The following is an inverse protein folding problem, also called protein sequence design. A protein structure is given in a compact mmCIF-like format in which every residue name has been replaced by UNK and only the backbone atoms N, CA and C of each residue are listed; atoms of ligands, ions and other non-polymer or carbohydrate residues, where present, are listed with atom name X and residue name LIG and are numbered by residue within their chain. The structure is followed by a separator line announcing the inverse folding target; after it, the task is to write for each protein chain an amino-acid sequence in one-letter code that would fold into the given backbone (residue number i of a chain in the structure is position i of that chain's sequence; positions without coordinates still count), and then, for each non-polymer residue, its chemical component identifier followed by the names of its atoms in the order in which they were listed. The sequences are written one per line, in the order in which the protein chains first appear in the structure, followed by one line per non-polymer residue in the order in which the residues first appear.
data_IF_737265807115
#
_entry.id   IF_737265807115
#
_cell.length_a   1.000
_cell.length_b   1.000
_cell.length_c   1.000
_cell.angle_alpha   90.00
_cell.angle_beta   90.00
_cell.angle_gamma   90.00
#
_symmetry.space_group_name_H-M   'P 1'
#
loop_
_entity.id
_entity.type
_entity.pdbx_description
1 polymer ?
#
# COMPACT_ATOMS: atom_id res chain seq x y z
N UNK A 1 -19.67 -10.44 37.92
CA UNK A 1 -20.04 -9.58 36.52
C UNK A 1 -19.02 -9.72 35.60
N UNK A 2 -18.79 -10.16 34.71
CA UNK A 2 -17.49 -10.35 33.53
C UNK A 2 -17.81 -9.47 32.67
N UNK A 3 -16.80 -8.07 33.17
CA UNK A 3 -17.09 -6.92 31.84
C UNK A 3 -16.11 -7.71 30.80
N UNK A 4 -17.49 -7.30 29.54
CA UNK A 4 -17.15 -8.29 28.31
C UNK A 4 -16.47 -6.92 27.57
N UNK A 5 -15.38 -7.20 27.41
CA UNK A 5 -14.56 -5.97 26.60
C UNK A 5 -14.63 -6.61 25.29
N UNK A 6 -15.27 -5.22 24.36
CA UNK A 6 -15.99 -5.19 23.18
C UNK A 6 -14.70 -5.12 22.41
N UNK A 7 -13.84 -5.86 21.87
CA UNK A 7 -12.70 -5.43 21.04
C UNK A 7 -13.64 -4.84 20.04
N UNK A 8 -13.46 -3.42 19.78
CA UNK A 8 -13.00 -2.73 18.32
C UNK A 8 -12.04 -3.10 17.76
N UNK A 9 -12.56 -3.96 16.60
CA UNK A 9 -11.95 -4.14 15.73
C UNK A 9 -11.52 -3.11 14.74
N UNK A 10 -11.24 -2.46 14.80
CA UNK A 10 -10.48 -1.15 14.58
C UNK A 10 -10.34 -1.76 12.74
N UNK A 11 -11.34 -1.09 12.12
CA UNK A 11 -11.36 -1.04 10.57
C UNK A 11 -9.88 -1.65 9.83
N UNK A 12 -10.73 -3.06 9.55
CA UNK A 12 -10.20 -3.78 8.41
C UNK A 12 -9.67 -3.07 7.20
N UNK A 13 -8.96 -1.93 7.08
CA UNK A 13 -8.95 -1.23 5.69
C UNK A 13 -8.57 -2.39 5.22
N UNK A 14 -9.32 -3.18 4.38
CA UNK A 14 -8.99 -4.13 3.55
C UNK A 14 -7.57 -3.79 2.75
N UNK A 15 -6.99 -5.01 2.70
CA UNK A 15 -5.78 -4.63 2.40
C UNK A 15 -6.03 -5.27 1.15
N UNK A 16 -5.58 -4.13 -0.02
CA UNK A 16 -6.00 -4.49 -1.94
C UNK A 16 -5.58 -5.93 -2.19
N UNK A 17 -6.63 -6.13 -2.90
CA UNK A 17 -5.99 -7.28 -3.35
C UNK A 17 -5.04 -7.01 -4.75
N UNK A 18 -4.64 -6.18 -5.30
CA UNK A 18 -3.79 -5.39 -6.10
C UNK A 18 -2.51 -5.43 -5.46
N UNK A 19 -2.18 -5.91 -4.42
CA UNK A 19 -0.65 -5.83 -4.34
C UNK A 19 0.41 -6.42 -4.98
N UNK A 20 1.31 -5.25 -5.35
CA UNK A 20 2.18 -6.23 -5.62
C UNK A 20 4.10 -5.71 -5.18
N UNK A 21 5.04 -6.56 -5.55
CA UNK A 21 6.22 -6.12 -5.07
C UNK A 21 6.38 -4.53 -5.48
N UNK A 22 7.23 -3.92 -4.98
CA UNK A 22 7.97 -3.10 -5.53
C UNK A 22 9.21 -3.12 -6.37
N UNK A 23 9.76 -3.73 -6.54
CA UNK A 23 10.67 -4.73 -7.52
C UNK A 23 10.17 -5.26 -8.80
N UNK A 24 8.69 -5.51 -8.79
CA UNK A 24 8.00 -6.29 -9.84
C UNK A 24 6.91 -4.47 -10.08
N UNK A 25 6.31 -3.75 -9.52
CA UNK A 25 6.58 -2.30 -10.04
C UNK A 25 6.79 -1.44 -10.88
N UNK A 26 8.26 -1.12 -10.48
CA UNK A 26 9.20 -0.52 -10.97
C UNK A 26 9.62 -1.27 -12.33
N UNK A 27 9.59 -2.69 -12.73
CA UNK A 27 9.96 -3.52 -13.69
C UNK A 27 8.81 -3.26 -14.60
N UNK A 28 7.45 -3.40 -14.59
CA UNK A 28 6.66 -2.99 -15.36
C UNK A 28 6.49 -1.70 -15.47
N UNK A 29 6.06 -0.48 -15.16
CA UNK A 29 6.07 0.68 -14.73
C UNK A 29 7.41 1.37 -15.64
N UNK A 30 8.61 0.89 -15.92
CA UNK A 30 10.08 1.05 -16.14
C UNK A 30 10.23 2.36 -15.38
N UNK A 31 10.12 2.44 -14.06
CA UNK A 31 10.03 3.37 -12.73
C UNK A 31 11.57 3.40 -12.47
N UNK A 32 11.84 4.08 -11.75
CA UNK A 32 13.03 4.39 -10.77
C UNK A 32 12.32 3.10 -9.35
N UNK A 33 13.14 2.61 -8.84
CA UNK A 33 13.22 1.98 -7.77
C UNK A 33 12.44 2.95 -6.35
N UNK A 34 13.34 4.09 -6.39
CA UNK A 34 13.13 5.44 -5.29
C UNK A 34 11.00 6.10 -5.52
N UNK A 35 10.63 5.94 -6.52
CA UNK A 35 9.82 6.60 -7.27
C UNK A 35 8.22 6.00 -6.30
N UNK A 36 8.27 4.89 -5.75
CA UNK A 36 7.19 4.40 -4.94
C UNK A 36 7.41 5.42 -3.41
N UNK A 37 8.59 5.18 -3.22
CA UNK A 37 8.89 5.72 -1.66
C UNK A 37 9.08 7.58 -1.73
N UNK A 38 9.14 7.77 -3.21
CA UNK A 38 8.94 9.06 -2.67
C UNK A 38 7.47 9.66 -2.85
N UNK A 39 7.13 9.02 -3.87
CA UNK A 39 4.99 9.07 -3.78
C UNK A 39 4.46 9.31 -2.33
N UNK A 40 5.44 7.97 -1.35
CA UNK A 40 4.82 7.28 0.37
C UNK A 40 5.19 8.94 1.15
N UNK A 41 6.57 9.70 0.97
CA UNK A 41 7.03 10.54 1.08
C UNK A 41 6.40 11.61 0.92
N UNK A 42 6.11 12.18 -0.38
CA UNK A 42 4.47 12.87 -0.33
C UNK A 42 3.18 12.59 0.03
N UNK A 43 2.85 11.80 0.67
CA UNK A 43 1.62 11.36 1.03
C UNK A 43 0.36 11.30 0.35
N UNK A 44 0.83 10.95 -1.31
CA UNK A 44 0.15 10.75 -2.56
C UNK A 44 0.04 8.73 -2.52
N UNK A 45 0.66 7.42 -2.08
CA UNK A 45 0.71 7.01 -2.29
C UNK A 45 0.98 5.89 -0.24
N UNK A 46 0.02 5.13 -0.35
CA UNK A 46 0.64 3.64 0.90
C UNK A 46 1.33 2.96 0.53
N UNK A 47 2.32 2.83 1.23
CA UNK A 47 3.03 1.57 1.13
C UNK A 47 2.86 0.64 1.96
N UNK A 48 2.16 -0.39 1.79
CA UNK A 48 2.07 -2.12 2.66
C UNK A 48 3.22 -3.06 3.34
N UNK A 49 3.25 -3.30 4.35
CA UNK A 49 4.00 -3.95 4.25
C UNK A 49 3.77 -5.24 5.10
N UNK A 50 3.52 -5.99 4.26
CA UNK A 50 3.89 -7.85 4.04
C UNK A 50 4.87 -8.65 3.80
N UNK A 51 5.58 -8.81 4.78
CA UNK A 51 6.95 -9.33 4.43
C UNK A 51 7.70 -8.45 4.04
N UNK A 52 7.43 -8.02 2.58
CA UNK A 52 7.89 -7.07 2.10
C UNK A 52 7.23 -5.57 1.86
N UNK A 53 7.92 -4.84 1.31
CA UNK A 53 7.31 -3.49 0.60
C UNK A 53 6.50 -3.99 -0.56
N UNK A 54 5.07 -3.73 -0.60
CA UNK A 54 4.50 -3.61 -1.42
C UNK A 54 3.15 -2.35 -2.36
N UNK A 55 2.72 -2.44 -3.14
CA UNK A 55 2.21 -1.08 -3.77
C UNK A 55 0.99 -1.53 -4.27
N UNK A 56 -0.15 -1.10 -4.05
CA UNK A 56 -1.09 -0.96 -4.75
C UNK A 56 -1.30 -0.43 -6.16
N UNK A 57 -1.37 -1.42 -7.32
CA UNK A 57 -1.37 -1.11 -8.86
C UNK A 57 -2.12 0.03 -8.99
N UNK A 58 -3.33 -0.11 -8.32
CA UNK A 58 -4.61 0.87 -8.55
C UNK A 58 -4.33 2.15 -7.79
N UNK A 59 -3.65 2.21 -6.82
CA UNK A 59 -3.34 3.65 -6.03
C UNK A 59 -2.21 4.28 -7.15
N UNK A 60 -1.17 3.43 -7.20
CA UNK A 60 0.02 3.84 -8.41
C UNK A 60 -0.41 4.21 -9.40
N UNK A 61 -1.43 3.44 -9.91
CA UNK A 61 -1.49 3.84 -11.08
C UNK A 61 -2.85 5.57 -11.14
N UNK A 62 -3.48 5.68 -10.21
CA UNK A 62 -4.04 6.87 -10.05
C UNK A 62 -3.14 7.96 -9.32
N UNK A 63 -2.22 7.60 -8.88
CA UNK A 63 -0.93 9.09 -8.86
C UNK A 63 -0.41 9.11 -9.95
N UNK A 64 -0.28 8.40 -11.20
CA UNK A 64 0.60 8.18 -12.38
C UNK A 64 -0.02 9.08 -13.38
N UNK A 65 -1.81 8.74 -13.07
CA UNK A 65 -2.10 9.05 -14.24
C UNK A 65 -2.64 10.59 -13.79
N UNK A 66 -2.54 11.64 -13.01
CA UNK A 66 -2.84 12.35 -12.46
C UNK A 66 -1.64 13.64 -12.31
#
# INVERSE_FOLDING_TARGET
MSKVIKFKTSSVKSLPDDLMKIGEFVKKYKCDRSYPYKLRDRGKLTLYKIGSFRVSESEALRVMGN
#
